data_IF_105927960270
#
_entry.id   IF_105927960270
#
_cell.length_a   1.000
_cell.length_b   1.000
_cell.length_c   1.000
_cell.angle_alpha   90.00
_cell.angle_beta   90.00
_cell.angle_gamma   90.00
#
_symmetry.space_group_name_H-M   'P 1'
#
loop_
_entity.id
_entity.type
_entity.pdbx_description
1 polymer ?
#
# COMPACT_ATOMS: atom_id res chain seq x y z
N UNK A 1 19.38 -9.74 -20.64
CA UNK A 1 19.91 -8.93 -19.65
C UNK A 1 19.10 -9.16 -18.04
N UNK A 2 20.44 -8.95 -17.16
CA UNK A 2 20.63 -9.28 -15.83
C UNK A 2 19.34 -8.36 -14.90
N UNK A 3 18.20 -7.45 -15.23
CA UNK A 3 17.55 -6.66 -14.53
C UNK A 3 16.03 -7.04 -14.39
N UNK A 4 15.64 -7.45 -13.00
CA UNK A 4 14.34 -7.23 -13.04
C UNK A 4 14.13 -6.09 -12.23
N UNK A 5 12.54 -6.07 -12.72
CA UNK A 5 11.53 -4.88 -11.76
C UNK A 5 10.51 -5.44 -11.44
N UNK A 6 10.13 -4.44 -10.29
CA UNK A 6 8.95 -4.98 -9.55
C UNK A 6 8.18 -3.12 -9.38
N UNK A 7 6.77 -3.43 -10.31
CA UNK A 7 6.17 -2.19 -10.36
C UNK A 7 5.22 -2.47 -8.58
N UNK A 8 5.42 -1.74 -7.65
CA UNK A 8 4.60 -1.32 -6.68
C UNK A 8 3.87 -1.08 -6.24
N UNK A 9 2.34 -1.22 -6.23
CA UNK A 9 1.40 -0.04 -5.98
C UNK A 9 0.31 -0.21 -5.01
N UNK A 10 0.23 1.14 -5.07
CA UNK A 10 -1.16 0.99 -3.81
C UNK A 10 -2.81 0.85 -4.52
N UNK A 11 -3.58 0.05 -3.39
CA UNK A 11 -4.67 0.05 -4.27
C UNK A 11 -5.61 1.70 -4.49
N UNK A 12 -6.43 0.83 -5.11
CA UNK A 12 -7.20 2.71 -5.68
C UNK A 12 -7.79 3.20 -4.63
N UNK A 13 -8.43 4.29 -4.33
CA UNK A 13 -9.41 4.60 -3.58
C UNK A 13 -10.45 4.06 -3.15
N UNK A 14 -10.59 3.76 -1.43
CA UNK A 14 -11.32 3.16 -0.96
C UNK A 14 -12.25 3.96 0.41
N UNK A 15 -13.34 3.56 0.82
CA UNK A 15 -13.49 4.02 1.92
C UNK A 15 -13.60 2.55 3.10
N UNK A 16 -12.61 2.85 4.43
CA UNK A 16 -12.51 2.80 5.25
C UNK A 16 -14.49 2.69 6.22
N UNK A 17 -14.71 1.44 6.25
CA UNK A 17 -15.71 1.44 6.95
C UNK A 17 -15.66 0.18 8.04
N UNK A 18 -16.32 0.87 9.15
CA UNK A 18 -16.26 -0.36 10.53
C UNK A 18 -16.99 -1.11 10.09
N UNK A 19 -16.78 -3.00 9.78
CA UNK A 19 -17.21 -4.18 9.51
C UNK A 19 -17.71 -4.41 10.77
N UNK A 20 -18.99 -4.28 11.18
CA UNK A 20 -20.10 -4.65 12.61
C UNK A 20 -19.44 -6.03 12.60
N UNK A 21 -18.92 -6.51 13.66
CA UNK A 21 -18.02 -8.00 14.17
C UNK A 21 -17.09 -8.30 13.66
N UNK A 22 -16.48 -7.33 12.86
CA UNK A 22 -14.75 -7.93 12.93
C UNK A 22 -13.97 -7.24 13.15
N UNK A 23 -13.69 -6.52 13.94
CA UNK A 23 -12.94 -5.34 15.12
C UNK A 23 -11.75 -4.46 13.55
N UNK A 24 -11.82 -5.29 12.52
CA UNK A 24 -10.70 -4.16 11.48
C UNK A 24 -11.66 -2.93 11.08
N UNK A 25 -10.29 -2.02 11.11
CA UNK A 25 -10.55 -0.69 9.82
C UNK A 25 -11.06 -1.27 8.45
N UNK A 26 -12.10 -1.67 8.21
CA UNK A 26 -12.82 -2.36 6.96
C UNK A 26 -11.68 -3.04 5.68
N UNK A 27 -12.12 -4.26 5.31
CA UNK A 27 -11.91 -4.61 4.23
C UNK A 27 -12.33 -4.11 3.23
N UNK A 28 -12.89 -2.92 3.10
CA UNK A 28 -13.48 -2.00 2.12
C UNK A 28 -13.07 -2.20 1.06
N UNK A 29 -14.15 -2.36 -0.18
CA UNK A 29 -14.22 -2.49 -1.76
C UNK A 29 -13.28 -0.96 -2.00
N UNK A 30 -13.11 -0.76 -3.64
CA UNK A 30 -12.78 0.39 -3.92
C UNK A 30 -14.31 1.13 -3.86
N UNK A 31 -13.86 2.37 -4.34
CA UNK A 31 -14.77 3.67 -4.58
C UNK A 31 -15.20 3.51 -5.88
N UNK A 32 -16.28 4.06 -6.66
CA UNK A 32 -16.38 4.30 -8.03
C UNK A 32 -15.17 4.75 -8.34
N UNK A 33 -14.63 5.88 -8.13
CA UNK A 33 -13.70 7.04 -8.27
C UNK A 33 -12.25 5.88 -7.67
N UNK A 34 -12.37 5.06 -7.16
CA UNK A 34 -11.13 4.28 -6.88
C UNK A 34 -11.13 3.36 -8.25
N UNK A 35 -12.29 2.67 -8.37
CA UNK A 35 -12.35 1.93 -9.58
C UNK A 35 -12.09 2.57 -11.30
N UNK A 36 -12.20 3.90 -11.39
CA UNK A 36 -11.72 4.59 -12.50
C UNK A 36 -10.17 4.89 -12.57
N UNK A 37 -9.86 5.26 -10.94
CA UNK A 37 -8.64 5.40 -11.06
C UNK A 37 -7.60 4.19 -11.41
N UNK A 38 -8.01 2.88 -11.19
CA UNK A 38 -7.25 1.73 -11.44
C UNK A 38 -7.42 1.38 -13.04
N UNK A 39 -8.68 1.90 -13.50
CA UNK A 39 -9.21 1.17 -14.63
C UNK A 39 -8.20 1.97 -15.80
N UNK A 40 -7.69 3.42 -15.81
CA UNK A 40 -7.06 4.46 -16.21
C UNK A 40 -5.25 3.65 -16.20
N UNK A 41 -4.83 3.46 -14.98
CA UNK A 41 -3.77 2.70 -14.64
C UNK A 41 -4.01 1.25 -15.44
N UNK A 42 -4.69 0.50 -15.36
CA UNK A 42 -4.79 -0.73 -16.29
C UNK A 42 -4.23 -0.76 -17.57
N UNK A 43 -4.74 0.14 -18.60
CA UNK A 43 -4.36 0.71 -19.65
C UNK A 43 -3.00 1.14 -20.11
N UNK A 44 -1.90 1.88 -19.00
CA UNK A 44 -1.00 1.78 -18.80
C UNK A 44 -0.18 0.58 -18.69
N UNK A 45 -0.43 -0.28 -17.93
CA UNK A 45 -0.05 -1.76 -17.76
C UNK A 45 -0.47 -2.43 -19.34
N UNK A 46 -1.23 -2.64 -20.27
CA UNK A 46 -0.97 -3.10 -21.72
C UNK A 46 0.18 -3.05 -21.97
N UNK A 47 0.95 -2.08 -22.05
CA UNK A 47 2.40 -1.96 -22.77
C UNK A 47 3.24 -2.93 -22.33
N UNK A 48 3.15 -3.54 -20.59
CA UNK A 48 3.75 -3.67 -19.51
C UNK A 48 4.17 -5.20 -19.83
N UNK A 49 5.35 -5.64 -20.50
CA UNK A 49 5.28 -7.76 -20.05
C UNK A 49 4.92 -7.60 -18.48
N UNK A 50 4.12 -8.05 -18.12
CA UNK A 50 4.01 -8.70 -16.67
C UNK A 50 4.18 -10.27 -16.74
N UNK A 51 5.35 -10.88 -15.63
CA UNK A 51 5.02 -12.82 -15.64
C UNK A 51 4.03 -12.73 -14.70
N UNK A 52 4.20 -11.92 -13.62
CA UNK A 52 2.93 -12.55 -12.57
C UNK A 52 2.68 -11.26 -11.62
N UNK A 53 1.34 -11.23 -10.95
CA UNK A 53 0.83 -10.44 -10.27
C UNK A 53 0.63 -10.56 -9.05
N UNK A 54 1.00 -10.20 -7.71
CA UNK A 54 0.77 -10.90 -6.72
C UNK A 54 0.08 -9.37 -5.90
N UNK A 55 -0.96 -9.96 -5.03
CA UNK A 55 -1.72 -8.76 -4.47
C UNK A 55 -1.95 -9.19 -2.38
N UNK A 56 -2.24 -8.22 -2.30
CA UNK A 56 -2.56 -8.48 -0.47
C UNK A 56 -3.98 -9.25 -0.75
N UNK A 57 -4.67 -9.51 0.19
CA UNK A 57 -5.63 -10.31 0.56
C UNK A 57 -6.71 -9.40 0.80
N UNK A 58 -6.34 -8.14 1.22
CA UNK A 58 -7.34 -7.42 1.41
C UNK A 58 -7.76 -6.92 0.48
N UNK A 59 -9.53 -7.04 0.31
CA UNK A 59 -10.99 -6.79 -0.54
C UNK A 59 -10.01 -5.77 -1.66
N UNK A 60 -9.88 -4.24 -1.11
CA UNK A 60 -9.32 -3.20 -1.92
C UNK A 60 -8.32 -3.41 -2.59
N UNK A 61 -6.93 -4.57 -2.33
CA UNK A 61 -5.61 -4.28 -3.14
C UNK A 61 -6.23 -5.38 -3.79
N UNK A 62 -7.13 -6.51 -3.84
CA UNK A 62 -6.89 -7.71 -4.60
C UNK A 62 -8.17 -7.45 -5.90
N UNK A 63 -9.43 -6.43 -5.71
CA UNK A 63 -10.29 -5.71 -6.27
C UNK A 63 -9.01 -4.54 -7.39
N UNK A 64 -8.04 -4.22 -7.20
CA UNK A 64 -7.21 -3.39 -7.92
C UNK A 64 -6.53 -4.14 -8.49
N UNK A 65 -6.13 -5.23 -8.17
CA UNK A 65 -5.30 -6.12 -8.92
C UNK A 65 -6.02 -6.91 -9.90
N UNK A 66 -7.00 -7.30 -9.30
CA UNK A 66 -8.31 -7.97 -10.57
C UNK A 66 -8.17 -6.64 -11.88
N UNK A 67 -8.68 -5.97 -11.50
CA UNK A 67 -8.81 -4.93 -12.56
C UNK A 67 -7.39 -4.84 -13.64
N UNK A 68 -6.45 -4.85 -13.33
CA UNK A 68 -5.30 -5.00 -13.79
C UNK A 68 -4.57 -6.71 -14.67
N UNK A 69 -5.24 -7.30 -13.83
CA UNK A 69 -5.33 -8.69 -14.02
C UNK A 69 -6.47 -8.92 -15.60
N UNK A 70 -7.21 -8.93 -15.52
CA UNK A 70 -7.80 -8.51 -16.45
C UNK A 70 -7.77 -8.49 -17.55
N UNK A 71 -7.08 -7.40 -17.84
CA UNK A 71 -6.15 -6.62 -18.29
C UNK A 71 -4.81 -7.37 -19.33
N UNK A 72 -4.58 -8.09 -18.43
CA UNK A 72 -3.32 -8.83 -18.66
C UNK A 72 -3.63 -10.52 -19.06
N UNK A 73 -5.26 -10.93 -19.15
CA UNK A 73 -4.72 -12.07 -18.72
C UNK A 73 -4.41 -13.09 -17.71
N UNK A 74 -3.71 -12.66 -16.85
CA UNK A 74 -2.91 -13.10 -15.74
C UNK A 74 -4.02 -13.59 -14.23
N UNK A 75 -3.50 -14.58 -13.88
CA UNK A 75 -3.72 -15.12 -12.48
C UNK A 75 -3.18 -13.95 -11.32
N UNK A 76 -4.36 -14.01 -9.91
CA UNK A 76 -3.56 -13.07 -8.94
C UNK A 76 -2.85 -14.51 -8.17
N UNK A 77 -1.67 -14.07 -7.52
CA UNK A 77 -1.37 -14.74 -6.80
C UNK A 77 -1.02 -14.13 -4.87
N UNK A 78 -2.18 -14.48 -4.32
CA UNK A 78 -2.28 -14.23 -2.67
C UNK A 78 -1.08 -13.79 -2.08
N UNK A 79 -0.61 -12.90 -1.61
CA UNK A 79 0.48 -12.71 -0.72
C UNK A 79 0.96 -11.70 0.32
N UNK A 80 -0.17 -12.75 1.66
CA UNK A 80 -0.04 -12.08 3.09
C UNK A 80 0.90 -11.08 3.11
N UNK A 81 2.39 -11.45 3.12
CA UNK A 81 3.21 -10.03 3.45
C UNK A 81 2.69 -9.02 2.43
N UNK A 82 2.25 -8.94 2.00
CA UNK A 82 1.25 -7.49 0.79
C UNK A 82 0.15 -7.00 1.97
N UNK A 83 -0.48 -7.53 3.05
CA UNK A 83 -1.46 -7.13 3.85
C UNK A 83 -0.37 -5.66 4.75
N UNK A 84 -1.91 -4.93 4.65
CA UNK A 84 -1.49 -2.76 5.78
C UNK A 84 -1.08 -4.05 6.75
N UNK A 85 -0.16 -2.50 7.42
CA UNK A 85 -0.13 -2.92 9.25
C UNK A 85 -0.97 -3.10 9.80
N UNK A 86 -0.57 -4.06 10.52
CA UNK A 86 -1.73 -4.81 11.08
C UNK A 86 -2.33 -4.20 12.69
N UNK A 87 -3.19 -4.30 12.67
CA UNK A 87 -3.52 -3.45 14.06
C UNK A 87 -4.12 -4.82 14.90
N UNK A 88 -4.14 -3.77 16.25
CA UNK A 88 -4.86 -5.15 17.32
C UNK A 88 -6.25 -5.26 16.82
N UNK A 89 -6.56 -5.97 16.74
CA UNK A 89 -8.28 -6.28 17.19
C UNK A 89 -8.98 -6.11 17.84
N UNK A 90 -8.49 -6.35 19.13
CA UNK A 90 -8.42 -5.92 21.26
C UNK A 90 -8.65 -4.61 21.19
N UNK A 91 -8.14 -4.03 20.55
CA UNK A 91 -7.46 -2.28 20.78
C UNK A 91 -8.42 -1.64 19.93
N UNK A 92 -9.04 -1.79 18.58
CA UNK A 92 -9.59 -1.67 17.60
C UNK A 92 -11.02 -1.56 18.24
N UNK A 93 -11.55 -2.72 18.88
CA UNK A 93 -12.91 -3.35 19.16
C UNK A 93 -13.23 -2.25 20.71
N UNK A 94 -12.62 -1.72 21.18
CA UNK A 94 -12.68 -0.89 22.40
C UNK A 94 -12.52 0.86 22.31
N UNK A 95 -12.90 1.07 20.75
CA UNK A 95 -11.91 2.46 20.47
C UNK A 95 -12.91 2.87 19.45
N UNK A 96 -13.38 4.05 19.33
CA UNK A 96 -14.43 4.67 18.73
C UNK A 96 -13.65 4.61 17.52
N UNK A 97 -14.16 5.07 15.65
CA UNK A 97 -13.64 5.27 14.64
C UNK A 97 -12.71 6.72 14.90
N UNK A 98 -13.50 7.59 15.44
CA UNK A 98 -12.62 8.96 15.57
C UNK A 98 -11.17 8.82 16.32
N UNK A 99 -11.34 7.88 17.58
CA UNK A 99 -10.18 7.82 18.29
C UNK A 99 -9.13 7.20 17.49
N UNK A 100 -9.37 6.12 16.95
CA UNK A 100 -8.84 5.18 15.57
C UNK A 100 -7.90 6.30 14.94
N UNK A 101 -8.81 6.89 14.59
CA UNK A 101 -7.79 7.84 13.50
C UNK A 101 -6.96 8.59 13.92
N UNK A 102 -7.71 9.42 15.02
CA UNK A 102 -6.71 10.41 15.53
C UNK A 102 -5.47 9.95 16.49
N UNK A 103 -5.45 8.38 16.69
CA UNK A 103 -4.25 7.44 16.96
C UNK A 103 -3.50 7.44 15.73
N UNK A 104 -4.31 7.29 14.63
CA UNK A 104 -3.19 6.74 13.43
C UNK A 104 -2.38 8.21 13.19
N UNK A 105 -3.52 9.40 13.26
CA UNK A 105 -2.59 10.88 12.88
C UNK A 105 -1.54 10.78 13.60
N UNK A 106 -1.75 10.44 15.07
CA UNK A 106 -0.45 10.92 16.55
C UNK A 106 0.88 9.86 15.84
N UNK A 107 1.02 8.40 15.22
CA UNK A 107 1.81 7.70 15.64
C UNK A 107 2.29 8.27 13.86
N UNK A 108 1.82 8.63 12.78
CA UNK A 108 2.04 9.01 11.62
C UNK A 108 3.38 10.53 12.05
N UNK A 109 2.43 11.25 12.76
CA UNK A 109 3.31 12.98 13.42
C UNK A 109 4.48 12.16 14.06
N UNK A 110 4.19 11.49 14.86
CA UNK A 110 5.50 11.12 15.22
C UNK A 110 6.29 9.67 15.32
N UNK A 111 6.53 9.53 13.83
CA UNK A 111 7.25 7.84 13.38
C UNK A 111 9.05 8.51 13.23
N UNK A 112 9.31 9.76 13.90
CA UNK A 112 10.78 9.93 14.04
C UNK A 112 11.40 8.92 14.49
N UNK A 113 11.62 7.93 15.18
CA UNK A 113 12.35 7.43 15.50
C UNK A 113 12.14 5.86 16.05
N UNK A 114 11.01 5.43 16.39
CA UNK A 114 10.89 3.89 16.68
C UNK A 114 10.34 2.86 16.20
N UNK A 115 11.24 1.75 14.81
CA UNK A 115 10.38 1.20 14.34
C UNK A 115 9.78 -0.01 15.22
N UNK A 116 9.88 -0.37 16.18
CA UNK A 116 9.56 -1.49 17.14
C UNK A 116 8.42 -0.94 17.86
N UNK A 117 7.84 0.53 17.51
CA UNK A 117 6.45 0.63 18.13
C UNK A 117 5.52 0.20 17.72
N UNK A 118 4.31 -0.29 18.71
CA UNK A 118 3.01 -1.16 17.71
C UNK A 118 2.54 -0.19 16.80
N UNK A 119 1.33 -0.53 15.97
CA UNK A 119 0.67 0.25 15.34
C UNK A 119 -0.56 -0.07 16.19
N UNK A 120 -1.33 0.55 16.63
CA UNK A 120 -2.62 0.13 17.24
C UNK A 120 -2.66 -1.11 18.38
N UNK A 121 -1.03 -1.36 19.01
CA UNK A 121 -1.41 -2.40 19.75
C UNK A 121 -0.88 -3.66 19.01
N UNK A 122 -0.98 -3.61 17.65
CA UNK A 122 -0.67 -4.44 16.53
C UNK A 122 0.96 -5.02 16.23
N UNK A 123 0.65 -4.67 14.87
CA UNK A 123 2.44 -5.20 14.62
C UNK A 123 2.65 -3.72 14.58
N UNK A 124 4.32 -4.04 14.44
CA UNK A 124 5.54 -3.09 14.30
C UNK A 124 5.89 -2.43 12.86
N UNK A 125 6.93 -1.19 13.13
CA UNK A 125 6.94 -1.46 10.93
C UNK A 125 8.01 -2.11 10.83
N UNK A 126 8.94 -2.79 11.99
CA UNK A 126 9.94 -3.49 12.09
C UNK A 126 9.67 -5.22 11.53
N UNK A 127 8.50 -5.51 12.09
CA UNK A 127 7.78 -6.24 11.72
C UNK A 127 7.25 -6.18 10.12
N UNK A 128 6.59 -5.48 9.67
CA UNK A 128 6.20 -4.59 8.20
C UNK A 128 7.33 -5.04 7.37
N UNK A 129 9.07 -4.30 7.73
CA UNK A 129 9.43 -4.64 7.13
C UNK A 129 10.46 -5.83 6.88
N UNK A 130 10.64 -6.21 8.02
CA UNK A 130 10.69 -8.21 8.24
C UNK A 130 9.79 -8.82 7.26
N UNK A 131 8.72 -8.84 6.98
CA UNK A 131 7.79 -9.59 6.23
C UNK A 131 7.86 -8.94 4.72
N UNK A 132 8.30 -7.74 4.72
CA UNK A 132 8.09 -7.06 3.13
C UNK A 132 9.83 -7.41 2.40
N UNK A 133 10.80 -7.69 3.05
CA UNK A 133 12.19 -8.30 2.92
C UNK A 133 11.80 -10.05 2.40
N UNK A 134 11.07 -10.93 3.62
CA UNK A 134 10.59 -12.35 3.02
C UNK A 134 10.20 -12.41 1.78
N UNK A 135 9.29 -11.61 1.01
CA UNK A 135 8.79 -11.43 0.38
C UNK A 135 9.35 -11.19 -0.92
N UNK A 136 10.43 -9.73 -0.91
CA UNK A 136 11.53 -9.84 -1.96
C UNK A 136 12.26 -10.88 -1.70
N UNK A 137 12.97 -11.76 -0.92
CA UNK A 137 13.88 -13.05 -0.76
C UNK A 137 13.31 -14.07 -1.39
N UNK A 138 12.35 -14.07 -1.36
CA UNK A 138 11.69 -15.17 -1.85
C UNK A 138 11.22 -15.03 -3.91
N UNK A 139 10.87 -13.92 -4.01
CA UNK A 139 10.71 -13.57 -5.52
C UNK A 139 11.84 -13.38 -5.85
N UNK A 140 12.88 -12.98 -5.40
CA UNK A 140 14.39 -12.93 -5.91
C UNK A 140 15.09 -13.94 -6.02
N UNK A 141 14.98 -15.38 -5.36
CA UNK A 141 15.25 -16.63 -5.56
C UNK A 141 14.42 -17.09 -6.77
N UNK A 142 13.46 -16.81 -7.37
CA UNK A 142 13.07 -17.27 -8.15
C UNK A 142 13.70 -16.76 -9.75
N UNK A 143 13.65 -17.78 -10.89
CA UNK A 143 14.10 -17.19 -12.15
C UNK A 143 13.32 -17.09 -13.42
N UNK A 144 11.89 -17.56 -12.81
CA UNK A 144 11.09 -17.47 -13.98
C UNK A 144 10.56 -15.84 -14.03
N UNK A 145 10.89 -14.88 -13.68
CA UNK A 145 10.19 -13.84 -13.58
C UNK A 145 11.20 -12.42 -14.52
N UNK A 146 10.69 -11.77 -14.94
CA UNK A 146 11.67 -10.45 -15.46
C UNK A 146 10.77 -9.21 -14.20
N UNK A 147 9.51 -9.17 -14.65
CA UNK A 147 8.66 -8.18 -14.03
C UNK A 147 7.86 -8.64 -13.35
N UNK A 148 7.09 -7.88 -11.96
CA UNK A 148 6.30 -8.36 -11.71
C UNK A 148 5.86 -7.36 -11.20
N UNK A 149 4.29 -7.59 -10.82
CA UNK A 149 3.44 -6.17 -10.10
C UNK A 149 2.71 -7.00 -9.06
N UNK A 150 3.02 -6.03 -7.35
CA UNK A 150 2.70 -6.30 -6.37
C UNK A 150 2.15 -5.18 -6.41
N UNK A 151 0.63 -5.66 -5.62
CA UNK A 151 -0.06 -4.63 -4.93
C UNK A 151 -0.67 -4.64 -4.06
N UNK A 152 -0.07 -3.25 -3.07
CA UNK A 152 -0.36 -3.52 -1.69
C UNK A 152 -1.05 -2.11 -1.26
N UNK A 153 -0.30 -1.41 -0.01
CA UNK A 153 -0.97 -0.45 0.91
C UNK A 153 0.50 0.70 1.09
N UNK A 154 -0.21 1.99 1.71
CA UNK A 154 0.79 2.74 2.18
C UNK A 154 1.68 1.93 2.98
N UNK A 155 1.45 1.55 3.99
CA UNK A 155 2.52 1.49 5.17
C UNK A 155 3.51 0.23 4.36
N UNK A 156 2.67 -0.86 3.72
CA UNK A 156 3.92 -1.99 3.62
C UNK A 156 4.70 -1.20 2.52
N UNK A 157 4.01 -0.28 1.23
CA UNK A 157 4.71 -0.17 0.01
C UNK A 157 6.30 0.79 0.39
N UNK A 158 6.30 1.55 1.93
CA UNK A 158 7.54 2.28 2.64
C UNK A 158 8.19 1.19 3.13
N UNK A 159 7.62 0.01 3.32
CA UNK A 159 8.94 -0.98 4.11
C UNK A 159 9.36 -1.41 2.64
N UNK A 160 8.66 -1.82 1.10
CA UNK A 160 9.47 -1.79 0.15
C UNK A 160 10.31 -0.91 -0.27
N UNK A 161 9.92 0.10 0.11
CA UNK A 161 10.47 1.32 -0.54
C UNK A 161 11.95 1.29 0.50
N UNK A 162 11.57 1.32 1.67
CA UNK A 162 12.53 1.32 2.97
C UNK A 162 13.86 0.31 2.48
N UNK A 163 14.05 -0.82 2.29
CA UNK A 163 14.57 -2.62 1.17
C UNK A 163 15.20 -1.66 -0.01
N UNK A 164 14.75 -1.04 -0.67
CA UNK A 164 15.44 -0.87 -2.08
C UNK A 164 16.04 0.81 -1.60
N UNK A 165 15.67 1.46 -0.67
CA UNK A 165 16.63 2.45 -0.72
C UNK A 165 17.46 2.57 0.72
N UNK A 166 17.42 1.26 1.13
CA UNK A 166 18.81 1.20 2.42
C UNK A 166 18.49 1.52 3.66
N UNK A 167 17.43 1.91 3.94
CA UNK A 167 16.65 2.99 5.46
C UNK A 167 16.43 1.48 6.10
N UNK A 168 16.72 1.51 7.21
CA UNK A 168 16.87 0.79 8.29
C UNK A 168 16.46 1.20 9.63
N UNK A 169 16.43 2.45 9.70
CA UNK A 169 15.98 3.24 11.32
C UNK A 169 15.58 4.69 10.45
N UNK A 170 14.90 5.79 11.53
CA UNK A 170 14.64 6.84 11.18
C UNK A 170 13.13 6.72 11.06
N UNK A 171 12.69 7.88 9.88
CA UNK A 171 11.46 8.18 9.24
C UNK A 171 10.92 7.10 8.73
N UNK A 172 9.74 6.77 8.42
CA UNK A 172 9.59 5.26 8.11
C UNK A 172 8.76 5.83 7.02
N UNK A 173 7.31 6.73 7.15
CA UNK A 173 6.68 7.66 6.01
C UNK A 173 7.18 8.77 5.19
N UNK A 174 8.45 8.36 5.01
CA UNK A 174 9.20 9.82 4.02
C UNK A 174 8.12 9.64 2.88
N UNK A 175 8.16 9.03 2.04
CA UNK A 175 7.34 8.56 0.66
C UNK A 175 5.97 8.34 0.54
N UNK A 176 5.43 9.85 -0.09
CA UNK A 176 3.63 9.51 0.39
C UNK A 176 3.67 8.78 -0.63
N UNK A 177 2.21 7.79 -0.61
CA UNK A 177 1.53 6.99 -1.26
C UNK A 177 0.24 7.31 -1.45
N UNK A 178 0.04 8.23 -2.72
CA UNK A 178 -1.14 8.28 -3.14
C UNK A 178 -2.30 6.91 -3.30
N UNK A 179 -3.79 7.12 -3.67
CA UNK A 179 -4.03 6.16 -3.51
C UNK A 179 -3.86 5.74 -5.61
N UNK A 180 -3.62 4.30 -5.96
CA UNK A 180 -3.53 3.78 -7.14
C UNK A 180 -2.02 4.29 -7.63
N UNK A 181 -1.21 4.90 -7.22
CA UNK A 181 0.27 4.83 -6.92
C UNK A 181 1.07 4.20 -7.58
N UNK A 182 1.96 4.01 -8.36
CA UNK A 182 3.01 3.13 -9.04
C UNK A 182 4.42 3.53 -8.51
N UNK A 183 5.11 3.05 -7.77
CA UNK A 183 6.29 2.72 -7.70
C UNK A 183 7.34 1.80 -8.50
N UNK A 184 8.28 1.81 -8.93
CA UNK A 184 9.28 0.98 -9.89
C UNK A 184 10.63 0.69 -8.87
N UNK A 185 10.54 -0.83 -8.44
CA UNK A 185 11.97 -0.76 -8.12
C UNK A 185 12.80 -1.87 -9.22
N UNK A 186 13.92 -1.29 -9.70
CA UNK A 186 14.94 -2.12 -10.94
C UNK A 186 15.67 -3.18 -9.83
N UNK A 187 15.50 -4.13 -9.89
CA UNK A 187 16.90 -5.28 -9.25
C UNK A 187 18.43 -5.11 -10.23
N UNK A 188 19.38 -4.62 -10.31
CA UNK A 188 20.44 -4.80 -11.30
C UNK A 188 21.70 -5.35 -10.49
N UNK A 189 21.99 -6.92 -11.16
CA UNK A 189 23.18 -7.43 -10.01
C UNK A 189 22.42 -7.91 -8.55
N UNK A 190 21.57 -8.10 -8.38
CA UNK A 190 21.01 -8.26 -6.92
C UNK A 190 20.85 -7.21 -6.38
N UNK A 191 21.00 -6.15 -6.81
CA UNK A 191 21.33 -4.52 -5.91
C UNK A 191 19.87 -4.01 -6.85
N UNK A 192 18.72 -3.36 -5.49
CA UNK A 192 17.72 -2.59 -6.05
C UNK A 192 18.07 -1.13 -5.91
N UNK A 193 17.13 -0.43 -7.20
CA UNK A 193 17.60 0.18 -7.23
C UNK A 193 16.05 1.47 -7.25
N UNK A 194 15.86 2.10 -6.75
CA UNK A 194 14.37 3.01 -6.74
C UNK A 194 14.05 3.98 -7.99
N UNK A 195 13.70 4.00 -9.23
CA UNK A 195 13.54 4.53 -10.45
C UNK A 195 12.53 5.28 -10.37
N UNK A 196 11.49 5.01 -9.78
CA UNK A 196 9.98 6.25 -9.68
C UNK A 196 9.52 5.81 -8.08
N UNK A 197 9.06 6.81 -7.85
CA UNK A 197 8.04 6.84 -6.35
C UNK A 197 6.84 7.99 -6.46
N UNK A 198 5.66 7.30 -5.69
CA UNK A 198 4.30 7.72 -5.67
C UNK A 198 3.63 8.83 -7.18
N UNK A 199 4.27 7.97 -8.22
CA UNK A 199 3.89 8.38 -9.83
C UNK A 199 1.87 7.82 -9.56
N UNK A 200 1.31 8.84 -9.78
CA UNK A 200 -0.20 8.91 -9.91
C UNK A 200 -0.70 9.37 -11.55
N UNK A 201 -1.34 8.89 -12.15
CA UNK A 201 -1.78 8.83 -13.62
C UNK A 201 -2.86 10.53 -13.43
N UNK A 202 -3.51 10.44 -12.19
CA UNK A 202 -4.82 11.37 -12.51
C UNK A 202 -3.99 12.80 -12.09
N UNK A 203 -2.74 12.79 -11.37
CA UNK A 203 -2.35 14.16 -10.99
C UNK A 203 -0.66 14.01 -11.01
N UNK A 204 0.07 13.71 -12.26
CA UNK A 204 1.27 13.13 -12.36
C UNK A 204 2.62 14.66 -11.59
N UNK A 205 1.93 15.69 -11.56
CA UNK A 205 2.78 16.77 -10.97
C UNK A 205 2.52 17.41 -9.53
N UNK A 206 1.49 16.21 -9.11
CA UNK A 206 1.00 16.47 -7.71
C UNK A 206 0.78 18.15 -7.45
N UNK A 207 0.06 18.68 -8.45
CA UNK A 207 -0.17 19.74 -8.15
C UNK A 207 -1.69 19.58 -7.45
N UNK A 208 -2.63 18.97 -7.29
CA UNK A 208 -3.86 18.98 -6.82
C UNK A 208 -2.97 18.45 -5.23
N UNK A 209 -2.46 17.84 -5.38
CA UNK A 209 -2.45 16.60 -3.96
C UNK A 209 -1.12 17.12 -3.61
N UNK A 210 -1.82 18.31 -2.30
CA UNK A 210 -1.19 18.99 -1.32
C UNK A 210 -0.62 18.58 -0.09
N UNK A 211 -2.00 17.70 0.27
CA UNK A 211 -2.45 17.18 1.86
C UNK A 211 -1.93 15.83 1.52
N UNK A 212 -1.29 15.16 3.17
CA UNK A 212 -1.38 13.69 3.11
C UNK A 212 -1.97 12.95 3.04
N UNK A 213 -2.27 11.45 2.59
CA UNK A 213 -3.16 10.92 1.49
C UNK A 213 -4.22 10.56 3.39
N UNK A 214 -3.53 10.28 4.23
CA UNK A 214 -4.40 10.44 5.77
C UNK A 214 -4.96 11.05 5.99
N UNK A 215 -4.37 12.46 5.45
CA UNK A 215 -6.03 13.65 5.60
C UNK A 215 -6.98 13.43 5.02
N UNK A 216 -6.90 12.77 3.40
CA UNK A 216 -7.62 12.73 2.57
C UNK A 216 -9.02 11.98 2.82
N UNK A 217 -8.33 10.68 3.66
CA UNK A 217 -9.35 10.06 3.86
C UNK A 217 -9.88 10.03 5.61
N UNK A 218 -9.54 11.12 5.97
CA UNK A 218 -9.85 11.79 7.10
C UNK A 218 -10.84 12.85 6.54
N UNK A 219 -10.80 13.91 5.87
CA UNK A 219 -11.61 14.77 4.69
C UNK A 219 -13.03 14.05 4.21
N UNK A 220 -13.08 13.11 4.04
CA UNK A 220 -13.44 11.68 3.20
C UNK A 220 -15.05 11.34 4.38
N UNK A 221 -14.24 10.69 5.48
CA UNK A 221 -14.99 10.20 6.32
C UNK A 221 -15.88 11.25 7.20
N UNK A 222 -15.15 12.38 7.29
CA UNK A 222 -15.98 13.46 7.60
C UNK A 222 -17.03 13.99 6.96
N UNK A 223 -16.31 14.13 5.88
CA UNK A 223 -18.08 14.48 4.73
C UNK A 223 -19.26 14.11 4.49
N UNK A 224 -18.42 12.62 5.07
CA UNK A 224 -19.93 11.31 5.03
C UNK A 224 -20.71 11.06 6.46
N UNK A 225 -19.86 11.88 7.56
CA UNK A 225 -20.55 11.72 9.34
C UNK A 225 -20.58 10.73 9.46
N UNK A 226 -19.46 9.59 8.80
CA UNK A 226 -18.83 8.60 9.57
C UNK A 226 -17.96 8.56 11.16
N UNK A 227 -17.21 10.30 10.63
CA UNK A 227 -16.30 10.57 11.99
C UNK A 227 -16.78 11.86 12.31
N UNK A 228 -16.68 11.82 13.81
CA UNK A 228 -17.00 13.54 14.12
C UNK A 228 -15.95 14.75 13.44
N UNK A 229 -16.73 15.74 12.98
CA UNK A 229 -16.26 17.24 12.86
C UNK A 229 -15.42 17.11 14.61
N UNK A 230 -14.29 18.04 14.37
CA UNK A 230 -13.10 18.88 15.32
C UNK A 230 -14.09 19.81 15.34
#
# INVERSE_FOLDING_TARGET
MDGRRIYLMRHGETLYQRVANEGALGNGALTERGQEQIAAVALLFRGVPLDAIYASPLERAYETAQIIATEKELDIQVAPELSEIIPSDTVLAQKSLTDIFKEIQEFFKNTDSDWDESYLGGESFRQVYARAGRLLQTLLAKDDWQTVLLVAHGGVNNAFLAHATGVTQGRIFNIEQDFGCINIIDFVHGRPFLRLANFTLYDQLKIHLREHSLDIILNLLRGRGIIDAD
#
